data_IF_831651361815
#
_entry.id   IF_831651361815
#
_cell.length_a   1.000
_cell.length_b   1.000
_cell.length_c   1.000
_cell.angle_alpha   90.00
_cell.angle_beta   90.00
_cell.angle_gamma   90.00
#
_symmetry.space_group_name_H-M   'P 1'
#
loop_
_entity.id
_entity.type
_entity.pdbx_description
1 polymer ?
#
# COMPACT_ATOMS: atom_id res chain seq x y z
N UNK A 1 7.63 26.14 17.20
CA UNK A 1 7.66 25.19 15.94
C UNK A 1 6.58 23.70 16.49
N UNK A 2 5.61 23.67 16.27
CA UNK A 2 4.73 22.26 16.47
C UNK A 2 4.83 21.28 15.66
N UNK A 3 5.41 19.99 16.20
CA UNK A 3 6.06 18.65 15.32
C UNK A 3 3.96 18.07 15.32
N UNK A 4 3.93 18.48 14.30
CA UNK A 4 2.51 17.62 13.57
C UNK A 4 2.48 15.79 13.37
N UNK A 5 2.46 15.38 14.28
CA UNK A 5 2.33 13.71 14.14
C UNK A 5 1.37 13.05 13.96
N UNK A 6 1.58 13.04 12.33
CA UNK A 6 0.46 12.12 11.47
C UNK A 6 0.90 10.51 11.80
N UNK A 7 -0.60 9.79 12.02
CA UNK A 7 -0.43 8.53 12.43
C UNK A 7 -0.11 7.88 10.72
N UNK A 8 0.54 7.37 11.17
CA UNK A 8 1.09 5.33 9.74
C UNK A 8 0.33 5.25 8.97
N UNK A 9 -1.10 4.63 9.66
CA UNK A 9 -2.25 4.38 9.01
C UNK A 9 -3.28 5.12 8.33
N UNK A 10 -2.90 6.43 8.40
CA UNK A 10 -3.83 7.56 7.91
C UNK A 10 -2.81 7.50 6.17
N UNK A 11 -1.67 7.94 6.53
CA UNK A 11 -0.84 7.99 5.59
C UNK A 11 -0.45 6.88 4.24
N UNK A 12 -0.67 5.76 5.03
CA UNK A 12 -0.98 4.26 4.39
C UNK A 12 -1.93 4.33 3.64
N UNK A 13 -2.80 4.60 3.56
CA UNK A 13 -4.19 4.59 3.35
C UNK A 13 -4.17 5.81 2.24
N UNK A 14 -3.93 7.08 2.52
CA UNK A 14 -3.22 8.02 1.33
C UNK A 14 -2.82 7.52 0.40
N UNK A 15 -1.42 6.72 0.71
CA UNK A 15 -1.02 6.56 -0.31
C UNK A 15 -1.17 5.33 -1.15
N UNK A 16 -1.96 4.29 -0.34
CA UNK A 16 -2.53 3.69 -1.05
C UNK A 16 -4.10 3.92 -2.24
N UNK A 17 -4.96 4.79 -1.67
CA UNK A 17 -5.69 5.47 -2.77
C UNK A 17 -4.88 6.11 -3.90
N UNK A 18 -3.74 6.82 -3.93
CA UNK A 18 -3.11 7.30 -4.64
C UNK A 18 -2.17 5.75 -5.98
N UNK A 19 -2.20 4.99 -5.08
CA UNK A 19 -1.59 3.41 -6.07
C UNK A 19 -3.21 3.38 -7.15
N UNK A 20 -4.41 2.81 -6.63
CA UNK A 20 -5.62 2.35 -6.92
C UNK A 20 -5.65 3.80 -8.47
N UNK A 21 -5.71 4.92 -8.11
CA UNK A 21 -5.55 5.96 -9.07
C UNK A 21 -4.88 6.18 -10.48
N UNK A 22 -3.54 5.62 -9.38
CA UNK A 22 -2.27 5.15 -11.13
C UNK A 22 -2.90 4.12 -11.83
N UNK A 23 -3.59 3.37 -11.21
CA UNK A 23 -3.81 2.02 -12.28
C UNK A 23 -5.04 1.75 -12.80
N UNK A 24 -5.76 3.00 -11.97
CA UNK A 24 -6.94 3.23 -12.83
C UNK A 24 -6.59 3.96 -13.93
N UNK A 25 -5.77 4.51 -14.29
CA UNK A 25 -5.58 5.76 -15.43
C UNK A 25 -4.54 4.94 -16.28
N UNK A 26 -3.89 3.62 -15.79
CA UNK A 26 -3.52 3.10 -17.10
C UNK A 26 -4.62 2.34 -17.67
N UNK A 27 -5.39 1.58 -16.74
CA UNK A 27 -6.64 1.24 -17.54
C UNK A 27 -7.19 1.66 -18.41
N UNK A 28 -7.31 3.21 -18.17
CA UNK A 28 -7.80 3.97 -19.01
C UNK A 28 -6.96 4.13 -20.31
N UNK A 29 -5.87 3.79 -20.18
CA UNK A 29 -5.08 4.11 -21.55
C UNK A 29 -4.17 5.27 -21.44
N UNK A 30 -3.73 5.83 -20.25
CA UNK A 30 -3.22 7.24 -19.96
C UNK A 30 -1.91 6.74 -19.75
N UNK A 31 -0.82 7.65 -20.05
CA UNK A 31 0.28 7.61 -19.96
C UNK A 31 0.25 8.03 -18.16
N UNK A 32 0.88 6.78 -17.53
CA UNK A 32 1.10 7.22 -16.06
C UNK A 32 2.56 6.99 -15.97
N UNK A 33 3.30 8.22 -15.33
CA UNK A 33 4.91 8.02 -15.43
C UNK A 33 5.47 10.03 -15.18
N UNK A 34 6.59 9.39 -14.76
CA UNK A 34 7.20 10.65 -14.88
C UNK A 34 7.97 11.11 -15.85
N UNK A 35 8.08 12.19 -16.33
CA UNK A 35 8.36 13.53 -17.70
C UNK A 35 9.47 14.32 -16.83
N UNK A 36 10.66 13.84 -16.58
CA UNK A 36 11.88 15.00 -15.83
C UNK A 36 11.87 16.50 -16.25
N UNK A 37 11.56 16.38 -17.90
CA UNK A 37 11.48 17.91 -18.40
C UNK A 37 10.17 18.68 -18.35
N UNK A 38 9.04 17.67 -17.64
CA UNK A 38 7.67 18.28 -17.71
C UNK A 38 7.14 18.51 -16.33
N UNK A 39 7.20 17.64 -15.85
CA UNK A 39 5.98 17.68 -14.47
C UNK A 39 6.85 18.30 -13.48
N UNK A 40 6.74 19.21 -12.86
CA UNK A 40 7.10 20.58 -12.00
C UNK A 40 5.96 20.61 -10.55
N UNK A 41 5.48 19.28 -10.63
CA UNK A 41 4.33 19.26 -9.80
C UNK A 41 4.93 18.99 -8.17
N UNK A 42 4.54 19.38 -7.18
CA UNK A 42 4.83 18.66 -5.43
C UNK A 42 4.53 17.25 -5.71
N UNK A 43 4.29 16.27 -6.65
CA UNK A 43 3.72 14.99 -6.50
C UNK A 43 5.30 14.42 -7.46
N UNK A 44 5.87 15.38 -7.53
CA UNK A 44 7.54 14.38 -7.94
C UNK A 44 7.94 13.72 -7.12
N UNK A 45 8.41 12.22 -7.57
CA UNK A 45 9.34 11.16 -6.51
C UNK A 45 7.77 11.15 -5.41
N UNK A 46 7.19 11.34 -5.40
CA UNK A 46 6.04 10.42 -4.92
C UNK A 46 5.31 9.15 -4.47
N UNK A 47 5.59 8.56 -6.27
CA UNK A 47 5.36 7.24 -6.44
C UNK A 47 6.29 6.14 -5.82
N UNK A 48 7.94 7.06 -5.39
CA UNK A 48 8.48 5.89 -5.04
C UNK A 48 9.23 5.96 -3.54
N UNK A 49 8.50 7.45 -2.62
CA UNK A 49 8.58 6.92 -1.27
C UNK A 49 7.35 6.57 -1.02
N UNK A 50 6.37 6.59 -1.91
CA UNK A 50 4.86 5.67 -1.35
C UNK A 50 5.00 4.16 -1.58
N UNK A 51 6.52 3.33 -2.06
CA UNK A 51 6.84 1.77 -2.57
C UNK A 51 7.81 1.75 -1.68
N UNK A 52 8.74 2.76 -0.83
CA UNK A 52 9.57 2.75 0.50
C UNK A 52 8.52 2.77 1.39
N UNK A 53 8.02 3.25 1.90
CA UNK A 53 6.59 3.56 2.78
C UNK A 53 6.21 2.03 3.23
N UNK A 54 5.39 1.45 1.97
CA UNK A 54 4.56 0.53 1.74
C UNK A 54 5.55 -0.66 2.43
N UNK A 55 6.74 -0.80 1.98
CA UNK A 55 8.19 -1.60 2.24
C UNK A 55 7.92 -1.33 3.86
N UNK A 56 8.45 -0.20 4.14
CA UNK A 56 8.46 -0.15 5.69
C UNK A 56 7.66 -0.70 6.23
N UNK A 57 6.15 -0.34 6.07
CA UNK A 57 4.91 -0.88 6.34
C UNK A 57 4.87 -2.31 6.94
N UNK A 58 5.24 -3.22 5.48
CA UNK A 58 5.29 -4.65 4.97
C UNK A 58 6.62 -5.39 6.32
N UNK A 59 7.51 -4.72 6.37
CA UNK A 59 8.28 -5.04 7.19
C UNK A 59 8.14 -5.07 8.46
N UNK A 60 7.76 -3.82 9.16
CA UNK A 60 7.36 -3.87 10.56
C UNK A 60 6.19 -4.53 10.89
N UNK A 61 5.22 -4.73 9.72
CA UNK A 61 3.91 -5.49 10.17
C UNK A 61 3.82 -6.93 9.34
N UNK A 62 5.23 -7.50 9.20
CA UNK A 62 5.26 -8.74 8.11
C UNK A 62 4.06 -9.81 8.64
N UNK A 63 3.14 -10.05 7.54
CA UNK A 63 2.31 -11.07 7.50
C UNK A 63 2.91 -12.49 7.91
N UNK A 64 2.39 -12.76 9.08
CA UNK A 64 2.96 -14.15 9.22
C UNK A 64 2.02 -15.19 8.88
N UNK A 65 0.73 -15.00 8.34
CA UNK A 65 0.14 -15.96 7.09
C UNK A 65 0.77 -17.05 6.38
N UNK A 66 0.94 -17.90 6.45
CA UNK A 66 0.95 -19.07 5.48
C UNK A 66 -0.18 -18.63 3.93
N UNK A 67 0.90 -18.58 3.43
CA UNK A 67 -0.21 -18.56 2.14
C UNK A 67 0.00 -20.09 1.82
N UNK A 68 -1.24 -20.72 1.15
CA UNK A 68 -1.45 -22.36 0.81
C UNK A 68 -1.40 -22.41 -0.59
N UNK A 69 -0.31 -23.18 -1.71
CA UNK A 69 -0.94 -23.76 -2.59
C UNK A 69 -1.82 -24.95 -2.78
N UNK A 70 -2.55 -24.69 -3.99
CA UNK A 70 -3.09 -26.05 -4.42
C UNK A 70 -2.64 -26.23 -6.24
N UNK A 71 -3.13 -27.14 -6.60
CA UNK A 71 -2.99 -27.60 -7.87
C UNK A 71 -4.15 -27.66 -8.62
N UNK A 72 -4.14 -26.59 -9.61
CA UNK A 72 -5.36 -26.35 -10.42
C UNK A 72 -5.51 -26.46 -11.92
N UNK A 73 -6.06 -27.40 -12.51
CA UNK A 73 -6.23 -27.70 -13.61
C UNK A 73 -4.09 -27.69 -14.61
N UNK A 74 -3.62 -29.01 -13.41
CA UNK A 74 -2.28 -29.00 -13.57
C UNK A 74 -1.37 -27.77 -13.23
N UNK A 75 -1.90 -26.78 -13.09
CA UNK A 75 -0.72 -25.75 -12.53
C UNK A 75 -1.20 -25.06 -11.10
N UNK A 76 0.27 -24.91 -10.70
CA UNK A 76 0.22 -24.18 -9.35
C UNK A 76 -0.23 -23.14 -9.03
N UNK A 77 -1.29 -23.31 -8.08
CA UNK A 77 -2.30 -21.47 -8.06
C UNK A 77 -2.19 -21.43 -7.10
N UNK A 78 -2.00 -20.38 -6.80
CA UNK A 78 -2.02 -19.27 -4.54
C UNK A 78 -3.10 -18.98 -4.30
N UNK A 79 -3.47 -19.52 -3.16
CA UNK A 79 -5.29 -19.23 -2.94
C UNK A 79 -4.98 -18.07 -1.41
N UNK A 80 -3.96 -17.34 -1.91
CA UNK A 80 -3.81 -16.09 -0.85
C UNK A 80 -4.98 -15.07 -0.70
N UNK A 81 -5.87 -15.30 -1.43
CA UNK A 81 -7.29 -14.64 -1.23
C UNK A 81 -8.14 -15.22 -0.49
N UNK A 82 -8.21 -16.45 -0.19
CA UNK A 82 -8.91 -17.07 0.50
C UNK A 82 -8.36 -18.08 1.90
N UNK A 83 -7.23 -17.36 2.25
CA UNK A 83 -6.91 -17.43 3.56
C UNK A 83 -7.00 -16.38 4.17
N UNK A 84 -7.90 -17.07 5.34
CA UNK A 84 -8.01 -16.32 6.65
C UNK A 84 -7.04 -15.44 7.19
N UNK A 85 -7.32 -14.20 7.06
CA UNK A 85 -6.68 -13.12 8.13
C UNK A 85 -7.26 -12.49 9.27
N UNK A 86 -5.89 -13.04 10.31
CA UNK A 86 -6.54 -12.36 11.84
C UNK A 86 -6.37 -11.25 11.73
N UNK A 87 -7.39 -10.31 12.17
CA UNK A 87 -7.20 -9.02 12.54
C UNK A 87 -6.67 -8.90 13.96
N UNK A 88 -5.75 -8.07 14.02
CA UNK A 88 -5.47 -7.91 15.52
C UNK A 88 -6.28 -6.30 15.86
N UNK A 89 -6.95 -6.20 17.21
CA UNK A 89 -7.90 -4.89 17.28
C UNK A 89 -6.97 -3.58 17.15
N UNK A 90 -7.62 -3.14 16.22
CA UNK A 90 -7.09 -1.55 15.76
C UNK A 90 -7.70 -0.30 15.84
N UNK A 91 -8.87 -0.67 17.03
CA UNK A 91 -8.92 0.44 18.43
C UNK A 91 -8.35 1.34 19.35
N UNK A 92 -7.44 0.27 19.58
CA UNK A 92 -6.68 0.63 20.70
C UNK A 92 -5.38 1.64 19.69
N UNK A 93 -5.23 1.91 18.52
CA UNK A 93 -4.35 3.05 18.03
C UNK A 93 -5.05 4.63 18.32
N UNK A 94 -6.64 4.21 18.41
CA UNK A 94 -6.98 5.62 18.64
C UNK A 94 -7.18 6.23 20.22
N UNK A 95 -6.85 4.80 21.23
CA UNK A 95 -6.67 4.88 22.39
C UNK A 95 -5.83 6.14 23.29
N UNK A 96 -4.32 5.36 22.29
CA UNK A 96 -3.37 6.28 22.61
C UNK A 96 -3.00 7.42 22.08
N UNK A 97 -3.75 7.74 21.09
CA UNK A 97 -3.42 9.35 20.67
C UNK A 97 -4.29 10.46 20.98
N UNK A 98 -5.41 10.49 22.21
CA UNK A 98 -5.70 11.65 22.90
C UNK A 98 -5.30 11.45 24.14
#
# INVERSE_FOLDING_TARGET
PGNYSHHARFHQLHCLAGFRSAIQQLQAGHAIGYDEATDVSEHRGHIFHRFDYLRQAILCHADSNIETSHISGGEWSLSGYDSPRVCRNWTKLYEVTD
#
